data_IF_952725480922
#
_entry.id   IF_952725480922
#
_cell.length_a   1.000
_cell.length_b   1.000
_cell.length_c   1.000
_cell.angle_alpha   90.00
_cell.angle_beta   90.00
_cell.angle_gamma   90.00
#
_symmetry.space_group_name_H-M   'P 1'
#
loop_
_entity.id
_entity.type
_entity.pdbx_description
1 polymer ?
#
# COMPACT_ATOMS: atom_id res chain seq x y z
N UNK A 1 3.56 22.80 10.75
CA UNK A 1 2.55 22.18 9.76
C UNK A 1 3.74 21.05 8.70
N UNK A 2 3.54 19.68 9.00
CA UNK A 2 4.30 18.66 8.06
C UNK A 2 3.87 18.86 6.39
N UNK A 3 4.05 19.42 5.41
CA UNK A 3 4.11 19.22 4.09
C UNK A 3 3.86 18.53 3.24
N UNK A 4 3.64 18.17 2.33
CA UNK A 4 3.72 17.09 1.43
C UNK A 4 5.07 17.74 0.33
N UNK A 5 6.04 17.30 -0.08
CA UNK A 5 6.84 17.68 -1.29
C UNK A 5 5.91 17.69 -2.22
N UNK A 6 6.44 18.48 -3.22
CA UNK A 6 6.03 19.05 -4.79
C UNK A 6 6.49 17.43 -5.60
N UNK A 7 4.72 17.34 -5.94
CA UNK A 7 5.60 16.43 -7.10
C UNK A 7 4.16 16.71 -8.20
N UNK A 8 4.51 15.83 -9.50
CA UNK A 8 3.43 15.71 -10.65
C UNK A 8 2.48 14.61 -10.42
N UNK A 9 0.89 14.97 -10.20
CA UNK A 9 0.02 13.90 -10.29
C UNK A 9 -0.39 13.71 -12.37
N UNK A 10 -0.53 12.11 -12.22
CA UNK A 10 -0.87 11.70 -13.51
C UNK A 10 -1.75 10.44 -12.57
N UNK A 11 -3.19 10.66 -13.73
CA UNK A 11 -4.30 9.60 -13.44
C UNK A 11 -4.68 9.42 -14.57
N UNK A 12 -4.02 8.07 -15.32
CA UNK A 12 -4.48 7.13 -16.20
C UNK A 12 -5.57 6.43 -15.57
N UNK A 13 -6.47 5.86 -16.90
CA UNK A 13 -7.82 5.53 -16.79
C UNK A 13 -7.50 3.77 -17.44
N UNK A 14 -6.16 3.60 -17.55
CA UNK A 14 -6.28 1.74 -18.09
C UNK A 14 -4.88 1.33 -17.19
N UNK A 15 -4.93 -0.08 -16.83
CA UNK A 15 -3.53 -0.14 -16.01
C UNK A 15 -2.69 -0.74 -17.49
N UNK A 16 -3.06 -0.91 -18.27
CA UNK A 16 -1.58 -0.35 -19.46
C UNK A 16 -0.82 0.71 -19.02
N UNK A 17 -1.79 2.20 -19.24
CA UNK A 17 -1.22 3.49 -18.76
C UNK A 17 -0.75 3.27 -17.83
N UNK A 18 -0.99 3.44 -16.66
CA UNK A 18 -0.32 3.05 -15.35
C UNK A 18 1.11 2.12 -15.41
N UNK A 19 1.39 0.84 -16.31
CA UNK A 19 2.60 0.04 -16.22
C UNK A 19 3.38 1.30 -16.73
N UNK A 20 2.85 1.79 -18.35
CA UNK A 20 3.74 2.88 -19.00
C UNK A 20 4.50 3.89 -18.44
N UNK A 21 3.67 4.07 -17.87
CA UNK A 21 3.92 5.95 -16.59
C UNK A 21 4.94 5.40 -15.78
N UNK A 22 4.96 4.32 -15.29
CA UNK A 22 5.68 3.71 -14.19
C UNK A 22 7.10 3.67 -14.89
N UNK A 23 6.80 2.87 -15.93
CA UNK A 23 8.53 2.61 -17.22
C UNK A 23 9.02 4.06 -17.03
N UNK A 24 8.34 4.53 -17.96
CA UNK A 24 8.67 6.02 -17.97
C UNK A 24 9.52 6.71 -16.91
N UNK A 25 9.14 7.04 -15.62
CA UNK A 25 9.43 7.88 -14.73
C UNK A 25 10.19 6.73 -13.77
N UNK A 26 10.68 5.98 -13.85
CA UNK A 26 10.96 4.61 -13.12
C UNK A 26 11.24 5.12 -11.38
N UNK A 27 12.50 5.48 -11.28
CA UNK A 27 12.85 4.97 -9.95
C UNK A 27 11.71 6.52 -9.02
N UNK A 28 11.67 7.75 -9.79
CA UNK A 28 10.88 8.82 -9.46
C UNK A 28 9.36 8.53 -9.40
N UNK A 29 9.15 7.39 -9.71
CA UNK A 29 7.73 7.34 -9.92
C UNK A 29 7.29 6.45 -8.48
N UNK A 30 6.02 6.97 -8.22
CA UNK A 30 5.17 5.63 -7.22
C UNK A 30 3.65 5.96 -7.40
N UNK A 31 3.12 4.56 -7.40
CA UNK A 31 1.91 4.46 -7.50
C UNK A 31 1.06 4.80 -6.05
N UNK A 32 -0.02 5.65 -6.02
CA UNK A 32 -1.09 5.91 -5.03
C UNK A 32 -2.54 5.65 -5.69
N UNK A 33 -3.00 4.27 -4.87
CA UNK A 33 -4.26 4.49 -4.58
C UNK A 33 -4.84 5.26 -3.59
N UNK A 34 -5.79 4.71 -2.42
CA UNK A 34 -6.18 5.48 -1.18
C UNK A 34 -5.25 7.04 -0.73
N UNK A 35 -3.98 6.62 -0.93
CA UNK A 35 -3.12 7.45 -0.31
C UNK A 35 -3.01 7.29 1.05
N UNK A 36 -3.65 6.55 1.89
CA UNK A 36 -3.84 6.34 3.98
C UNK A 36 -2.24 6.09 4.01
N UNK A 37 -1.47 5.72 3.64
CA UNK A 37 -0.32 5.47 3.50
C UNK A 37 0.98 6.16 3.53
N UNK A 38 0.78 6.15 1.73
CA UNK A 38 1.83 7.12 0.90
C UNK A 38 1.60 8.44 1.86
N UNK A 39 0.94 9.60 1.79
CA UNK A 39 0.89 10.56 1.95
C UNK A 39 1.34 10.98 3.25
N UNK A 40 1.35 10.53 4.76
CA UNK A 40 1.42 10.25 5.74
C UNK A 40 3.14 10.03 5.93
N UNK A 41 3.60 8.85 4.92
CA UNK A 41 5.23 8.87 4.93
C UNK A 41 6.03 9.85 3.87
N UNK A 42 5.16 10.67 2.85
CA UNK A 42 5.32 11.32 2.25
C UNK A 42 5.81 12.96 3.19
N UNK A 43 4.99 13.15 3.70
CA UNK A 43 4.54 14.39 4.26
C UNK A 43 5.65 13.98 6.11
N UNK A 44 6.23 12.69 6.19
CA UNK A 44 7.96 12.82 6.79
C UNK A 44 8.76 12.54 6.02
N UNK A 45 9.09 12.61 5.16
CA UNK A 45 10.10 12.57 4.02
C UNK A 45 10.51 11.04 3.84
N UNK A 46 9.71 9.88 4.23
CA UNK A 46 10.34 8.68 4.19
C UNK A 46 10.06 8.34 2.48
N UNK A 47 9.11 8.38 1.95
CA UNK A 47 8.83 8.51 0.37
C UNK A 47 8.70 10.24 0.04
N UNK A 48 9.87 10.41 -1.49
CA UNK A 48 10.11 11.68 -1.98
C UNK A 48 9.85 11.53 -3.28
N UNK A 49 8.86 10.76 -4.18
CA UNK A 49 8.71 10.76 -5.46
C UNK A 49 8.20 11.91 -6.00
N UNK A 50 8.83 12.24 -7.21
CA UNK A 50 8.42 13.71 -7.80
C UNK A 50 7.42 13.64 -8.87
N UNK A 51 7.16 12.29 -9.03
CA UNK A 51 5.74 11.63 -9.93
C UNK A 51 5.24 10.60 -8.97
N UNK A 52 3.64 11.15 -8.64
CA UNK A 52 2.64 10.27 -8.40
C UNK A 52 1.77 9.78 -9.39
N UNK A 53 1.34 8.27 -9.49
CA UNK A 53 0.92 7.67 -10.62
C UNK A 53 -0.64 7.05 -9.92
N UNK A 54 -1.93 7.78 -10.13
CA UNK A 54 -3.13 7.48 -9.26
C UNK A 54 -3.43 6.43 -9.48
N UNK A 55 -4.07 5.45 -9.50
CA UNK A 55 -4.98 4.24 -9.65
C UNK A 55 -6.49 4.50 -9.26
N UNK A 56 -6.80 5.74 -9.10
CA UNK A 56 -8.11 5.72 -8.59
C UNK A 56 -9.34 5.79 -10.05
N UNK A 57 -8.46 6.31 -10.89
CA UNK A 57 -9.21 6.52 -12.31
C UNK A 57 -9.58 4.88 -12.79
N UNK A 58 -8.71 3.90 -12.49
CA UNK A 58 -8.62 2.53 -12.96
C UNK A 58 -9.74 1.87 -12.64
N UNK A 59 -10.97 1.80 -13.69
CA UNK A 59 -11.97 1.46 -12.73
C UNK A 59 -12.48 -0.82 -12.90
N UNK A 60 -11.33 -1.11 -13.70
CA UNK A 60 -10.91 -2.57 -13.64
C UNK A 60 -10.14 -2.87 -12.67
N UNK A 61 -9.62 -2.25 -11.56
CA UNK A 61 -9.25 -2.31 -10.50
C UNK A 61 -10.15 -2.55 -9.18
N UNK A 62 -11.39 -1.90 -9.66
CA UNK A 62 -12.42 -1.59 -8.50
C UNK A 62 -13.63 -2.73 -8.39
N UNK A 63 -14.29 -3.42 -7.58
CA UNK A 63 -14.90 -4.51 -7.38
C UNK A 63 -14.48 -6.03 -7.40
N UNK A 64 -15.31 -6.79 -6.95
CA UNK A 64 -15.42 -7.88 -6.36
C UNK A 64 -15.96 -9.33 -7.80
N UNK A 65 -15.17 -9.87 -8.24
CA UNK A 65 -16.15 -10.90 -9.03
C UNK A 65 -15.96 -11.99 -9.04
N UNK A 66 -17.14 -12.87 -9.67
CA UNK A 66 -17.02 -14.27 -9.80
C UNK A 66 -15.21 -14.90 -10.41
N UNK A 67 -14.54 -15.72 -9.99
CA UNK A 67 -13.73 -16.43 -11.21
C UNK A 67 -13.75 -17.62 -11.93
N UNK A 68 -12.74 -17.86 -13.00
CA UNK A 68 -13.04 -19.37 -13.68
C UNK A 68 -12.14 -20.20 -12.46
N UNK A 69 -13.29 -20.98 -12.18
CA UNK A 69 -12.81 -21.52 -10.93
C UNK A 69 -13.83 -21.48 -9.78
N UNK A 70 -14.89 -21.23 -9.61
CA UNK A 70 -15.64 -20.93 -8.42
C UNK A 70 -15.17 -20.06 -7.42
N UNK A 71 -13.95 -19.29 -7.52
CA UNK A 71 -13.24 -18.35 -6.51
C UNK A 71 -13.70 -17.09 -6.51
N UNK A 72 -12.95 -16.11 -5.78
CA UNK A 72 -13.40 -14.63 -6.27
C UNK A 72 -12.14 -13.90 -6.70
N UNK A 73 -12.30 -13.21 -7.75
CA UNK A 73 -11.04 -12.29 -8.18
C UNK A 73 -11.48 -10.54 -7.23
N UNK A 74 -10.81 -10.17 -6.50
CA UNK A 74 -11.16 -8.67 -6.38
C UNK A 74 -10.39 -8.15 -6.73
N UNK A 75 -10.71 -6.63 -7.06
CA UNK A 75 -9.40 -6.07 -7.45
C UNK A 75 -8.75 -5.27 -6.89
N UNK A 76 -7.83 -4.62 -7.08
CA UNK A 76 -6.26 -4.01 -5.83
C UNK A 76 -6.92 -2.76 -5.34
N UNK A 77 -8.00 -1.96 -6.30
CA UNK A 77 -8.40 -0.70 -6.12
C UNK A 77 -9.83 -0.88 -5.17
N UNK A 78 -10.35 -2.18 -4.75
CA UNK A 78 -11.20 -2.21 -3.92
C UNK A 78 -10.94 -1.81 -2.84
N UNK A 79 -12.03 -1.08 -2.46
CA UNK A 79 -11.83 -0.18 -0.86
C UNK A 79 -12.07 -1.39 0.42
N UNK A 80 -11.36 -1.10 1.31
CA UNK A 80 -11.23 -1.98 2.78
C UNK A 80 -12.86 -2.44 3.13
N UNK A 81 -13.61 -1.18 3.06
CA UNK A 81 -14.99 -0.87 3.44
C UNK A 81 -15.72 -2.34 2.30
N UNK A 82 -15.59 -1.52 0.94
CA UNK A 82 -15.91 -2.52 0.46
C UNK A 82 -15.74 -3.82 0.33
N UNK A 83 -14.46 -4.40 0.69
CA UNK A 83 -14.00 -6.18 0.75
C UNK A 83 -14.69 -5.89 2.01
N UNK A 84 -14.35 -5.71 3.04
CA UNK A 84 -15.69 -6.34 4.68
C UNK A 84 -17.05 -6.50 4.64
N UNK A 85 -17.62 -5.82 3.31
CA UNK A 85 -18.96 -5.66 3.34
C UNK A 85 -19.56 -6.31 2.44
N UNK A 86 -18.48 -7.03 1.51
CA UNK A 86 -19.07 -7.71 0.35
C UNK A 86 -19.82 -8.74 0.67
N UNK A 87 -20.91 -8.95 -0.07
CA UNK A 87 -21.81 -10.49 1.12
C UNK A 87 -21.11 -11.74 0.40
N UNK A 88 -20.82 -12.10 -1.04
CA UNK A 88 -19.95 -13.18 -1.17
C UNK A 88 -18.42 -13.23 -0.75
N UNK A 89 -17.86 -12.40 0.15
CA UNK A 89 -16.71 -11.99 0.53
C UNK A 89 -17.02 -12.46 2.12
N UNK A 90 -17.94 -12.16 2.92
CA UNK A 90 -18.84 -12.20 4.41
C UNK A 90 -19.10 -14.08 4.42
N UNK A 91 -19.68 -14.62 3.17
CA UNK A 91 -20.33 -15.73 3.39
C UNK A 91 -19.26 -16.55 3.39
N UNK A 92 -18.55 -16.63 2.46
CA UNK A 92 -17.24 -17.97 1.50
C UNK A 92 -15.94 -17.67 1.92
N UNK A 93 -15.58 -16.12 2.33
CA UNK A 93 -14.42 -15.72 2.81
C UNK A 93 -14.00 -14.95 3.99
N UNK A 94 -14.92 -15.51 5.29
CA UNK A 94 -15.52 -14.63 6.34
C UNK A 94 -14.26 -14.07 6.86
N UNK A 95 -13.21 -14.70 6.80
CA UNK A 95 -11.72 -13.95 7.68
C UNK A 95 -11.00 -12.94 7.02
N UNK A 96 -11.46 -13.04 5.38
CA UNK A 96 -11.26 -12.10 4.67
C UNK A 96 -11.72 -10.70 4.91
N UNK A 97 -13.23 -10.52 5.02
CA UNK A 97 -13.97 -9.57 5.36
C UNK A 97 -13.40 -8.90 6.97
N UNK A 98 -13.63 -10.03 8.22
CA UNK A 98 -12.72 -9.59 9.14
C UNK A 98 -11.71 -8.91 9.39
N UNK A 99 -10.52 -9.11 8.83
CA UNK A 99 -9.21 -8.74 8.48
C UNK A 99 -9.76 -6.94 7.80
N UNK A 100 -10.13 -7.11 6.60
CA UNK A 100 -10.50 -6.00 6.23
C UNK A 100 -10.92 -5.20 6.99
N UNK A 101 -11.98 -5.47 7.62
CA UNK A 101 -13.11 -3.99 8.75
C UNK A 101 -12.17 -4.24 9.88
N UNK A 102 -11.13 -5.11 10.27
CA UNK A 102 -10.55 -4.84 11.68
C UNK A 102 -9.33 -3.59 11.19
N UNK A 103 -8.84 -3.19 9.78
CA UNK A 103 -7.81 -2.74 9.65
C UNK A 103 -8.22 -0.57 9.74
N UNK A 104 -7.70 -0.36 10.87
CA UNK A 104 -7.79 1.30 11.19
C UNK A 104 -9.03 1.97 11.29
N UNK A 105 -9.19 3.23 10.75
CA UNK A 105 -10.61 3.29 11.08
C UNK A 105 -11.05 3.51 9.69
N UNK A 106 -13.15 3.47 10.08
CA UNK A 106 -13.45 3.35 8.91
C UNK A 106 -13.40 4.46 7.91
N UNK A 107 -12.84 5.80 8.25
CA UNK A 107 -12.32 6.86 7.27
C UNK A 107 -10.98 6.28 6.28
N UNK A 108 -10.19 5.40 7.28
CA UNK A 108 -8.87 5.15 6.34
C UNK A 108 -9.84 3.86 6.03
N UNK A 109 -10.45 2.86 6.11
CA UNK A 109 -10.99 2.06 5.40
C UNK A 109 -11.62 2.53 3.97
N UNK A 110 -12.39 3.66 4.09
CA UNK A 110 -12.88 4.03 2.75
C UNK A 110 -12.53 4.49 1.76
N UNK A 111 -11.14 4.67 2.09
CA UNK A 111 -10.01 5.45 1.16
C UNK A 111 -8.67 3.98 0.87
N UNK A 112 -8.25 3.40 1.63
CA UNK A 112 -7.84 2.31 1.84
C UNK A 112 -8.60 1.56 0.79
N UNK A 113 -7.53 0.80 0.10
CA UNK A 113 -7.53 -0.52 -0.81
C UNK A 113 -6.68 -1.49 -0.69
N UNK A 114 -7.11 -3.00 -1.37
CA UNK A 114 -6.88 -4.25 -0.68
C UNK A 114 -5.52 -4.50 -1.31
N UNK A 115 -4.42 -4.30 -2.63
CA UNK A 115 -3.91 -3.63 -2.78
C UNK A 115 -2.74 -2.66 -1.92
N UNK A 116 -3.49 -1.47 -1.51
CA UNK A 116 -2.68 -0.84 -1.03
C UNK A 116 -2.66 -1.25 0.46
N UNK A 117 -3.31 -2.28 0.96
CA UNK A 117 -3.53 -2.64 2.61
C UNK A 117 -1.45 -3.96 2.04
N UNK A 118 -1.98 -4.78 0.75
CA UNK A 118 -1.10 -5.69 0.94
C UNK A 118 0.13 -5.18 0.57
N UNK A 119 0.24 -3.71 0.13
CA UNK A 119 1.56 -2.85 -0.54
C UNK A 119 2.21 -1.74 0.52
N UNK A 120 0.97 -2.17 1.81
CA UNK A 120 1.71 -1.32 2.73
C UNK A 120 3.42 -1.44 3.35
N UNK A 121 3.68 -0.21 3.40
CA UNK A 121 5.33 0.07 4.13
C UNK A 121 5.26 -0.39 5.85
N UNK A 122 6.01 -1.06 5.59
CA UNK A 122 6.36 -1.77 7.33
C UNK A 122 6.46 -0.43 8.17
N UNK A 123 6.19 -1.08 9.70
CA UNK A 123 6.55 0.01 10.07
C UNK A 123 7.46 -0.09 11.74
N UNK A 124 7.89 0.90 12.34
CA UNK A 124 9.16 0.77 13.06
C UNK A 124 9.00 2.50 14.00
N UNK A 125 9.11 1.84 15.24
CA UNK A 125 8.94 3.66 16.07
C UNK A 125 10.50 4.55 16.09
N UNK A 126 11.59 4.38 15.18
CA UNK A 126 12.31 4.71 14.68
C UNK A 126 12.29 5.41 13.61
N UNK A 127 11.03 4.95 12.39
CA UNK A 127 11.34 5.21 10.98
C UNK A 127 10.00 5.76 10.98
N UNK A 128 8.86 5.47 11.87
CA UNK A 128 7.67 6.63 11.29
C UNK A 128 7.67 7.65 12.04
N UNK A 129 8.38 8.47 12.33
CA UNK A 129 8.52 9.81 12.90
C UNK A 129 9.17 11.23 11.84
N UNK A 130 8.91 12.30 12.00
CA UNK A 130 9.26 13.23 11.41
C UNK A 130 10.63 13.31 11.04
N UNK A 131 10.93 13.77 9.38
CA UNK A 131 12.36 14.15 9.33
C UNK A 131 13.41 14.47 10.50
N UNK A 132 12.93 16.11 11.09
CA UNK A 132 13.69 16.43 12.16
C UNK A 132 14.24 15.56 13.16
N UNK A 133 13.10 14.82 13.73
CA UNK A 133 13.00 13.95 14.68
C UNK A 133 14.40 12.58 13.77
N UNK A 134 14.16 12.08 12.83
CA UNK A 134 14.66 10.57 12.06
C UNK A 134 16.33 11.35 11.86
N UNK A 135 16.69 13.04 11.55
CA UNK A 135 18.00 13.30 11.46
C UNK A 135 18.53 13.89 12.69
N UNK A 136 17.99 13.91 13.63
CA UNK A 136 18.41 14.26 15.26
C UNK A 136 19.08 12.84 16.01
N UNK A 137 18.57 11.62 15.05
CA UNK A 137 19.13 10.19 15.69
C UNK A 137 19.78 9.70 14.72
N UNK A 138 20.37 10.25 13.72
CA UNK A 138 21.08 10.09 12.59
C UNK A 138 20.78 9.22 11.67
N UNK A 139 19.67 9.25 11.66
CA UNK A 139 18.44 8.27 10.81
C UNK A 139 18.51 6.77 11.32
N UNK A 140 18.18 6.19 10.22
CA UNK A 140 18.15 4.04 10.22
C UNK A 140 18.20 3.66 8.87
N UNK A 141 18.84 2.43 9.49
CA UNK A 141 19.11 1.44 8.12
C UNK A 141 17.97 2.13 6.79
N UNK A 142 16.82 1.74 7.21
CA UNK A 142 15.89 1.72 5.84
C UNK A 142 15.53 3.02 5.04
N UNK A 143 16.15 3.91 6.03
CA UNK A 143 16.09 5.33 5.16
C UNK A 143 17.15 6.41 5.51
N UNK A 144 18.27 7.02 4.60
CA UNK A 144 19.11 7.53 4.85
C UNK A 144 20.16 7.94 5.93
N UNK A 145 20.65 6.30 6.62
CA UNK A 145 21.18 5.79 7.19
C UNK A 145 21.66 4.37 7.53
N UNK A 146 22.64 4.03 8.52
CA UNK A 146 23.47 2.45 7.95
C UNK A 146 23.01 1.51 9.24
N UNK A 147 22.91 1.99 10.32
CA UNK A 147 22.43 1.06 11.36
C UNK A 147 21.05 1.26 11.30
N UNK A 148 20.44 -0.31 12.22
CA UNK A 148 19.18 -0.46 12.75
C UNK A 148 19.17 -0.19 13.85
N UNK A 149 18.14 1.32 14.47
CA UNK A 149 18.35 1.71 15.91
C UNK A 149 17.63 0.38 16.72
N UNK A 150 16.71 -0.45 16.42
CA UNK A 150 15.82 -1.35 17.01
C UNK A 150 16.88 -2.69 17.80
N UNK A 151 18.14 -2.60 16.31
CA UNK A 151 18.86 -4.10 16.84
C UNK A 151 20.30 -3.64 15.97
N UNK A 152 21.20 -2.78 16.83
CA UNK A 152 22.03 -2.30 15.87
C UNK A 152 23.46 -3.19 15.41
N UNK A 153 23.28 -4.43 15.66
CA UNK A 153 24.02 -5.56 14.96
C UNK A 153 23.32 -5.94 14.08
N UNK A 154 22.34 -5.91 13.88
CA UNK A 154 21.41 -7.05 12.30
C UNK A 154 22.02 -6.39 11.01
N UNK A 155 21.93 -7.28 10.09
CA UNK A 155 22.31 -6.90 8.68
C UNK A 155 21.17 -6.81 7.98
N UNK A 156 20.03 -6.48 8.21
CA UNK A 156 18.74 -5.77 8.18
C UNK A 156 17.65 -4.97 8.73
N UNK A 157 16.85 -4.71 8.04
CA UNK A 157 15.58 -3.80 8.92
C UNK A 157 14.91 -4.52 9.46
N UNK A 158 14.70 -4.32 10.87
CA UNK A 158 13.47 -5.34 11.23
C UNK A 158 12.25 -4.26 11.81
N UNK A 159 11.72 -3.62 10.73
CA UNK A 159 10.90 -3.01 10.54
C UNK A 159 9.50 -3.96 10.51
N UNK A 160 7.91 -3.40 10.97
CA UNK A 160 6.90 -5.30 11.39
C UNK A 160 6.54 -4.83 10.40
N UNK A 161 5.95 -6.06 9.04
CA UNK A 161 4.85 -5.39 8.49
C UNK A 161 2.97 -5.42 9.09
N UNK A 162 2.63 -4.20 8.73
CA UNK A 162 1.97 -3.88 8.92
C UNK A 162 0.25 -3.94 8.56
N UNK A 163 0.52 -5.14 7.77
CA UNK A 163 -1.08 -5.73 6.83
C UNK A 163 -1.73 -6.93 7.39
N UNK A 164 -2.85 -6.21 7.69
CA UNK A 164 -3.86 -7.07 8.21
C UNK A 164 -4.46 -8.52 7.39
N UNK A 165 -4.97 -7.98 5.98
CA UNK A 165 -5.00 -8.59 4.73
C UNK A 165 -4.26 -9.55 4.46
N UNK A 166 -2.81 -9.37 4.23
CA UNK A 166 -2.04 -10.16 3.52
C UNK A 166 -2.24 -11.68 4.45
N UNK A 167 -1.59 -11.59 5.51
CA UNK A 167 -1.51 -13.38 6.26
C UNK A 167 -3.09 -14.23 5.37
N UNK A 168 -4.38 -12.95 5.91
CA UNK A 168 -5.60 -14.10 5.84
C UNK A 168 -5.00 -14.09 4.65
N UNK A 169 -4.91 -13.58 3.18
CA UNK A 169 -5.03 -13.73 1.84
C UNK A 169 -3.86 -15.10 1.64
N UNK A 170 -2.58 -15.20 2.54
CA UNK A 170 -2.18 -16.18 2.38
C UNK A 170 -2.69 -17.45 2.52
N UNK A 171 -3.19 -17.73 3.93
CA UNK A 171 -4.00 -18.44 4.16
C UNK A 171 -4.65 -19.15 3.43
N UNK A 172 -5.33 -18.71 3.02
CA UNK A 172 -6.98 -18.97 1.82
C UNK A 172 -5.63 -19.35 0.26
N UNK A 173 -4.77 -19.38 0.32
CA UNK A 173 -4.39 -19.83 -1.09
C UNK A 173 -4.16 -19.05 -2.24
N UNK A 174 -4.49 -17.64 -1.64
CA UNK A 174 -4.90 -16.07 -2.76
C UNK A 174 -3.38 -16.35 -3.78
N UNK A 175 -3.86 -16.21 -5.06
CA UNK A 175 -2.77 -15.93 -6.33
C UNK A 175 -3.16 -14.09 -6.47
N UNK A 176 -1.91 -13.47 -6.87
CA UNK A 176 -1.96 -12.28 -7.17
C UNK A 176 -1.74 -12.00 -8.73
N UNK A 177 -2.43 -11.37 -9.33
CA UNK A 177 -1.74 -10.89 -10.73
C UNK A 177 -1.53 -9.73 -10.76
N UNK A 178 -0.08 -9.71 -10.80
CA UNK A 178 0.89 -8.41 -11.28
C UNK A 178 0.99 -8.55 -13.06
N UNK A 179 0.70 -6.76 -13.29
CA UNK A 179 0.63 -6.06 -14.64
C UNK A 179 2.25 -5.47 -14.57
N UNK A 180 2.95 -5.57 -15.63
CA UNK A 180 4.73 -4.75 -15.42
C UNK A 180 4.79 -5.04 -17.12
N UNK A 181 6.03 -3.99 -17.26
CA UNK A 181 6.68 -4.05 -18.42
C UNK A 181 6.77 -5.82 -19.37
N UNK A 182 6.96 -5.47 -20.10
CA UNK A 182 7.02 -7.14 -21.17
C UNK A 182 8.36 -7.33 -21.35
#
# INVERSE_FOLDING_TARGET
MMRLPPFTYLSPVSVGDAVKLMADHGPEAMLVAGGTDLYPNMKRRQFEPTVLVGLRGIKDLAGVRRASGGGLAIGAGTTLTAVSRHPEVRSRYAALATAAGAVSTPQLRNMGTLGGNVCVDTRCNYYNQSYQWRKAVNFCMKKDGEICLVAPGSPRCWAVSSSDTAPVLWSLGARVRIAGPA
#
